data_IF_479043534644
#
_entry.id   IF_479043534644
#
_cell.length_a   1.000
_cell.length_b   1.000
_cell.length_c   1.000
_cell.angle_alpha   90.00
_cell.angle_beta   90.00
_cell.angle_gamma   90.00
#
_symmetry.space_group_name_H-M   'P 1'
#
loop_
_entity.id
_entity.type
_entity.pdbx_description
1 polymer ?
#
# COMPACT_ATOMS: atom_id res chain seq x y z
N UNK A 1 12.76 -4.07 -7.33
CA UNK A 1 11.18 -4.32 -7.26
C UNK A 1 10.69 -2.84 -7.09
N UNK A 2 10.90 -2.74 -5.70
CA UNK A 2 10.16 -1.38 -4.91
C UNK A 2 10.18 -0.50 -5.99
N UNK A 3 11.39 0.30 -6.44
CA UNK A 3 11.83 1.52 -7.61
C UNK A 3 11.08 1.82 -8.76
N UNK A 4 10.51 0.19 -9.05
CA UNK A 4 9.88 0.08 -10.30
C UNK A 4 8.49 0.73 -10.06
N UNK A 5 8.25 -0.01 -8.68
CA UNK A 5 6.85 0.30 -8.39
C UNK A 5 6.13 1.51 -7.79
N UNK A 6 7.34 2.24 -7.42
CA UNK A 6 7.32 3.88 -7.01
C UNK A 6 7.08 4.90 -8.19
N UNK A 7 8.14 4.64 -8.98
CA UNK A 7 8.04 5.15 -10.27
C UNK A 7 6.47 5.16 -11.10
N UNK A 8 6.19 3.62 -11.04
CA UNK A 8 4.83 3.53 -11.67
C UNK A 8 3.93 4.06 -10.92
N UNK A 9 3.72 3.70 -10.17
CA UNK A 9 2.99 4.74 -9.40
C UNK A 9 2.49 5.84 -9.58
N UNK A 10 3.78 6.58 -9.11
CA UNK A 10 3.99 7.91 -9.23
C UNK A 10 3.51 9.23 -10.52
N UNK A 11 3.97 8.00 -11.46
CA UNK A 11 3.88 8.55 -12.89
C UNK A 11 2.52 8.29 -13.42
N UNK A 12 1.40 7.78 -12.77
CA UNK A 12 -0.27 7.41 -12.37
C UNK A 12 -1.11 9.00 -11.86
N UNK A 13 -0.03 9.34 -11.03
CA UNK A 13 -0.28 10.37 -9.98
C UNK A 13 -0.34 10.05 -7.78
N UNK A 14 -0.32 9.13 -8.25
CA UNK A 14 -0.42 8.43 -6.74
C UNK A 14 0.80 9.01 -5.50
N UNK A 15 0.52 8.94 -4.80
CA UNK A 15 1.14 9.81 -3.34
C UNK A 15 1.87 8.02 -2.70
N UNK A 16 3.07 8.22 -2.86
CA UNK A 16 3.65 6.79 -2.95
C UNK A 16 4.35 6.76 -1.23
N UNK A 17 4.09 5.75 -0.27
CA UNK A 17 4.63 5.87 0.89
C UNK A 17 5.25 4.15 1.38
N UNK A 18 6.45 4.47 1.08
CA UNK A 18 7.33 3.36 1.85
C UNK A 18 7.44 3.71 3.81
N UNK A 19 6.89 2.64 4.16
CA UNK A 19 6.71 2.92 5.61
C UNK A 19 6.91 1.15 6.21
N UNK A 20 7.81 1.15 7.33
CA UNK A 20 7.96 -0.01 7.97
C UNK A 20 6.75 -1.05 8.88
N UNK A 21 5.41 -0.05 8.99
CA UNK A 21 4.73 -1.19 9.41
C UNK A 21 3.30 0.13 9.55
N UNK A 22 2.05 -0.94 9.67
CA UNK A 22 1.31 0.22 9.40
C UNK A 22 0.42 1.18 9.99
N UNK A 23 1.17 1.50 11.59
CA UNK A 23 0.82 2.28 12.73
C UNK A 23 0.79 3.73 12.44
N UNK A 24 1.75 3.86 11.18
CA UNK A 24 1.56 5.28 10.30
C UNK A 24 0.59 5.77 9.24
N UNK A 25 -0.12 4.59 8.70
CA UNK A 25 -1.34 5.03 8.06
C UNK A 25 -2.09 6.08 8.27
N UNK A 26 -2.52 5.83 9.99
CA UNK A 26 -4.16 7.25 10.00
C UNK A 26 -3.12 8.62 10.09
N UNK A 27 -1.78 8.84 10.19
CA UNK A 27 -1.58 10.02 10.49
C UNK A 27 -0.91 10.40 8.62
N UNK A 28 -0.67 9.61 8.14
CA UNK A 28 0.09 9.79 6.52
C UNK A 28 -2.22 10.18 5.89
N UNK A 29 -3.36 9.31 6.37
CA UNK A 29 -4.58 9.85 5.88
C UNK A 29 -5.18 11.23 6.26
N UNK A 30 -4.57 11.37 7.78
CA UNK A 30 -4.85 12.83 7.94
C UNK A 30 -4.52 14.06 7.73
N UNK A 31 -2.91 13.63 7.20
CA UNK A 31 -1.94 14.45 6.54
C UNK A 31 -2.69 15.21 5.19
N UNK A 32 -3.43 14.54 4.45
CA UNK A 32 -3.85 14.65 3.34
C UNK A 32 -5.46 13.62 3.06
N UNK A 33 -5.97 14.15 2.25
CA UNK A 33 -7.27 13.72 2.05
C UNK A 33 -7.24 12.88 0.72
N UNK A 34 -7.63 11.39 1.00
CA UNK A 34 -7.37 10.49 0.23
C UNK A 34 -8.28 10.09 -0.39
N UNK A 35 -9.20 9.91 -1.77
CA UNK A 35 -10.20 9.18 -2.26
C UNK A 35 -10.20 7.39 -2.25
N UNK A 36 -8.69 7.32 -1.99
CA UNK A 36 -8.94 5.75 -1.54
C UNK A 36 -7.08 4.81 -1.84
N UNK A 37 -6.84 3.88 -1.13
CA UNK A 37 -5.57 3.59 -0.70
C UNK A 37 -4.97 1.80 -1.83
N UNK A 38 -4.16 1.74 -1.90
CA UNK A 38 -3.50 0.91 -2.70
C UNK A 38 -2.19 0.33 -1.52
N UNK A 39 -3.13 -1.00 -0.63
CA UNK A 39 -1.83 -1.23 -0.27
C UNK A 39 -0.29 -2.52 -0.66
N UNK A 40 0.43 -2.84 -0.63
CA UNK A 40 1.37 -3.78 -0.97
C UNK A 40 2.25 -4.40 0.37
N UNK A 41 1.79 -5.20 1.04
CA UNK A 41 2.11 -5.37 2.10
C UNK A 41 1.63 -7.15 2.35
N UNK A 42 2.65 -7.70 3.66
CA UNK A 42 2.47 -8.97 4.27
C UNK A 42 0.48 -8.74 4.64
N UNK A 43 0.16 -10.51 4.44
CA UNK A 43 -0.74 -10.61 5.06
C UNK A 43 -1.46 -10.19 6.61
N UNK A 44 -0.74 -10.17 7.58
CA UNK A 44 -0.53 -8.86 8.74
C UNK A 44 -0.94 -7.38 8.24
N UNK A 45 -0.16 -6.57 8.32
CA UNK A 45 -0.36 -5.78 7.47
C UNK A 45 -1.56 -5.20 6.75
N UNK A 46 -2.09 -6.19 5.98
CA UNK A 46 -2.81 -5.77 4.62
C UNK A 46 -3.93 -6.37 6.12
N UNK A 47 -4.45 -6.84 6.86
CA UNK A 47 -5.67 -6.99 7.72
C UNK A 47 -5.47 -5.53 8.29
N UNK A 48 -4.43 -5.30 9.10
CA UNK A 48 -4.79 -3.77 9.99
C UNK A 48 -4.41 -2.80 8.80
N UNK A 49 -3.79 -2.72 7.95
CA UNK A 49 -4.19 -1.54 6.86
C UNK A 49 -5.62 -1.37 6.87
N UNK A 50 -6.95 -2.39 6.45
CA UNK A 50 -7.97 -2.71 6.57
C UNK A 50 -8.95 -2.62 7.07
N UNK A 51 -8.56 -3.01 8.73
CA UNK A 51 -9.28 -2.44 9.63
C UNK A 51 -9.39 -1.07 9.54
N UNK A 52 -8.05 -0.45 9.51
CA UNK A 52 -7.90 1.16 9.82
C UNK A 52 -8.79 1.62 8.76
N UNK A 53 -8.89 1.14 7.54
CA UNK A 53 -9.56 2.07 6.30
C UNK A 53 -10.71 2.04 6.29
N UNK A 54 -11.27 1.03 6.91
CA UNK A 54 -13.17 0.71 7.56
C UNK A 54 -13.45 1.99 8.32
N UNK A 55 -12.70 1.84 9.53
CA UNK A 55 -12.68 2.20 10.31
C UNK A 55 -12.99 3.87 9.98
N UNK A 56 -11.94 4.74 9.08
CA UNK A 56 -11.57 5.75 8.25
C UNK A 56 -12.84 6.61 7.13
N UNK A 57 -13.68 4.62 7.02
CA UNK A 57 -14.48 5.28 5.72
C UNK A 57 -13.73 5.37 4.20
N UNK A 58 -12.86 5.31 3.75
CA UNK A 58 -11.61 5.01 2.93
C UNK A 58 -12.27 3.44 2.35
N UNK A 59 -12.06 3.22 0.98
CA UNK A 59 -11.97 2.19 0.40
C UNK A 59 -10.31 2.02 0.18
N UNK A 60 -10.31 0.54 0.45
CA UNK A 60 -8.71 0.02 0.03
C UNK A 60 -8.67 -1.59 -0.75
N UNK A 61 -7.49 -1.14 -1.51
CA UNK A 61 -7.28 -2.58 -2.23
C UNK A 61 -5.49 -3.05 -2.02
N UNK A 62 -5.72 -4.41 -1.85
CA UNK A 62 -4.44 -4.77 -1.33
C UNK A 62 -4.09 -5.65 -2.61
N UNK A 63 -2.24 -6.33 -2.95
CA UNK A 63 -1.70 -6.53 -3.55
C UNK A 63 -0.57 -7.45 -2.42
N UNK A 64 -0.67 -8.40 -2.50
CA UNK A 64 0.19 -9.91 -1.46
C UNK A 64 1.18 -10.06 -1.96
N UNK A 65 2.15 -9.66 -0.42
CA UNK A 65 3.30 -10.31 -0.55
C UNK A 65 3.63 -11.72 -1.26
N UNK A 66 4.13 -12.24 -2.00
CA UNK A 66 4.42 -13.69 -2.62
C UNK A 66 5.10 -13.77 -1.66
N UNK A 67 6.49 -13.16 -1.01
CA UNK A 67 7.50 -13.70 -0.24
C UNK A 67 7.16 -12.72 0.96
N UNK A 68 7.42 -13.09 2.25
CA UNK A 68 6.93 -12.11 2.83
C UNK A 68 8.62 -11.87 3.37
N UNK A 69 8.55 -10.99 4.42
CA UNK A 69 9.71 -10.13 5.11
C UNK A 69 10.17 -8.50 4.98
N UNK A 70 10.58 -7.90 5.87
CA UNK A 70 10.72 -6.68 5.95
C UNK A 70 12.07 -6.13 4.65
N UNK A 71 13.00 -6.99 3.79
CA UNK A 71 13.58 -7.00 3.31
C UNK A 71 13.52 -7.94 2.19
N UNK A 72 14.12 -7.77 1.11
CA UNK A 72 13.62 -8.36 -0.31
C UNK A 72 12.76 -9.32 -0.17
N UNK A 73 11.27 -8.03 -0.29
CA UNK A 73 10.03 -8.57 -0.42
C UNK A 73 10.43 -8.96 -2.06
N UNK A 74 8.90 -10.24 -2.58
CA UNK A 74 8.84 -10.25 -3.72
C UNK A 74 7.12 -10.15 -3.44
N UNK A 75 6.51 -8.89 -4.97
CA UNK A 75 5.25 -8.95 -5.04
C UNK A 75 5.36 -8.77 -6.73
N UNK A 76 3.64 -9.50 -7.25
CA UNK A 76 3.58 -9.18 -8.43
C UNK A 76 3.59 -7.73 -9.04
N UNK A 77 4.21 -7.50 -9.73
CA UNK A 77 4.25 -5.69 -10.32
C UNK A 77 3.41 -5.98 -11.26
N UNK A 78 2.89 -7.00 -11.53
CA UNK A 78 1.97 -6.87 -13.28
C UNK A 78 0.40 -6.72 -12.54
N UNK A 79 0.40 -7.35 -11.26
CA UNK A 79 -0.85 -7.25 -10.55
C UNK A 79 -0.68 -5.22 -9.48
N UNK A 80 -0.17 -5.25 -9.44
CA UNK A 80 0.05 -3.91 -9.21
C UNK A 80 -0.47 -2.94 -10.35
N UNK A 81 0.32 -3.09 -10.89
CA UNK A 81 0.10 -2.46 -12.44
C UNK A 81 -1.17 -2.39 -12.95
N UNK A 82 -2.18 -3.32 -12.71
CA UNK A 82 -3.45 -3.69 -12.89
C UNK A 82 -4.57 -2.87 -11.94
N UNK A 83 -3.95 -2.73 -10.74
CA UNK A 83 -4.68 -2.44 -9.96
C UNK A 83 -4.55 -0.41 -9.79
N UNK A 84 -3.35 -0.14 -9.86
CA UNK A 84 -3.21 1.07 -10.27
C UNK A 84 -3.25 1.51 -11.30
#
# INVERSE_FOLDING_TARGET
LINKAVTAAEKKGYDVYIIPGGSCIPKILKAKRYEGVVGVACGEEIKLGGEILAKMGIPGQAVPLIKNGCANTIFSLENLLNVL
#
